data_IF_690837760704
#
_entry.id   IF_690837760704
#
_cell.length_a   1.000
_cell.length_b   1.000
_cell.length_c   1.000
_cell.angle_alpha   90.00
_cell.angle_beta   90.00
_cell.angle_gamma   90.00
#
_symmetry.space_group_name_H-M   'P 1'
#
loop_
_entity.id
_entity.type
_entity.pdbx_description
1 polymer ?
#
# COMPACT_ATOMS: atom_id res chain seq x y z
N UNK A 1 15.63 -28.77 1.37
CA UNK A 1 15.55 -27.58 0.37
C UNK A 1 14.55 -26.56 0.05
N UNK A 2 14.86 -25.15 0.15
CA UNK A 2 14.14 -24.62 -0.86
C UNK A 2 14.32 -24.81 -2.06
N UNK A 3 12.99 -24.67 -2.93
CA UNK A 3 12.62 -24.85 -4.24
C UNK A 3 12.68 -23.42 -4.69
N UNK A 4 13.87 -23.35 -5.75
CA UNK A 4 13.70 -22.02 -6.27
C UNK A 4 12.28 -22.13 -7.09
N UNK A 5 11.14 -22.23 -7.11
CA UNK A 5 10.13 -22.42 -7.42
C UNK A 5 9.03 -21.37 -7.51
N UNK A 6 8.62 -20.52 -8.66
CA UNK A 6 7.75 -19.71 -8.97
C UNK A 6 6.81 -20.15 -9.65
N UNK A 7 5.31 -19.55 -9.15
CA UNK A 7 3.96 -19.91 -9.69
C UNK A 7 3.30 -18.50 -9.96
N UNK A 8 2.17 -18.43 -10.65
CA UNK A 8 1.05 -17.20 -10.55
C UNK A 8 0.02 -17.85 -9.30
N UNK A 9 -0.38 -16.54 -8.65
CA UNK A 9 -1.32 -16.36 -7.66
C UNK A 9 -2.78 -16.50 -8.22
N UNK A 10 -2.53 -15.59 -9.86
CA UNK A 10 -3.64 -15.05 -10.84
C UNK A 10 -3.33 -15.19 -11.67
N UNK A 11 -4.06 -15.64 -13.10
CA UNK A 11 -3.77 -15.69 -14.13
C UNK A 11 -4.53 -15.08 -15.34
N UNK A 12 -4.81 -13.05 -14.87
CA UNK A 12 -5.71 -12.37 -15.55
C UNK A 12 -4.66 -11.50 -16.16
N UNK A 13 -4.57 -11.70 -17.44
CA UNK A 13 -3.72 -11.37 -18.42
C UNK A 13 -4.00 -9.34 -18.91
N UNK A 14 -5.83 -9.18 -18.18
CA UNK A 14 -6.19 -7.89 -18.61
C UNK A 14 -6.52 -7.14 -17.04
N UNK A 15 -5.52 -7.56 -15.99
CA UNK A 15 -4.73 -7.15 -14.55
C UNK A 15 -3.61 -6.54 -14.46
N UNK A 16 -3.32 -5.58 -14.08
CA UNK A 16 -2.27 -5.21 -13.36
C UNK A 16 -2.19 -5.57 -12.03
N UNK A 17 -1.81 -6.10 -11.28
CA UNK A 17 -1.42 -6.55 -10.16
C UNK A 17 -0.57 -6.11 -9.27
N UNK A 18 -0.50 -5.79 -8.20
CA UNK A 18 0.66 -5.04 -7.40
C UNK A 18 0.62 -4.73 -6.25
N UNK A 19 1.80 -4.74 -5.20
CA UNK A 19 1.57 -3.98 -3.71
C UNK A 19 1.48 -4.89 -2.47
N UNK A 20 1.76 -5.99 -3.09
CA UNK A 20 0.67 -7.62 -1.99
C UNK A 20 1.23 -7.32 -0.43
N UNK A 21 0.20 -7.33 0.64
CA UNK A 21 1.11 -7.47 2.14
C UNK A 21 -0.13 -9.07 2.43
N UNK A 22 0.48 -9.76 3.39
CA UNK A 22 -0.08 -10.73 4.06
C UNK A 22 -0.53 -9.90 5.62
N UNK A 23 -1.98 -10.14 5.55
CA UNK A 23 -2.07 -10.53 7.21
C UNK A 23 -1.16 -10.96 8.32
N UNK A 24 -1.22 -10.97 9.52
CA UNK A 24 -0.31 -11.23 10.40
C UNK A 24 -0.41 -12.41 10.52
N UNK A 25 -1.60 -13.18 10.21
CA UNK A 25 -2.09 -14.56 10.77
C UNK A 25 -1.60 -15.57 9.47
N UNK A 26 -0.95 -14.78 8.61
CA UNK A 26 -0.28 -15.91 6.90
C UNK A 26 -1.48 -16.00 6.20
N UNK A 27 -3.48 -15.99 6.15
CA UNK A 27 -4.24 -17.11 5.74
C UNK A 27 -4.84 -15.67 5.01
N UNK A 28 -4.25 -14.89 4.77
CA UNK A 28 -4.93 -13.91 4.02
C UNK A 28 -4.05 -12.40 3.33
N UNK A 29 -4.55 -12.92 1.91
CA UNK A 29 -3.22 -12.45 1.06
C UNK A 29 -3.98 -10.76 0.34
N UNK A 30 -3.51 -9.27 0.93
CA UNK A 30 -4.35 -7.91 0.39
C UNK A 30 -2.62 -8.00 -0.72
N UNK A 31 -4.04 -7.59 -2.28
CA UNK A 31 -3.07 -6.32 -2.71
C UNK A 31 -3.93 -5.40 -3.74
N UNK A 32 -3.06 -5.02 -4.91
CA UNK A 32 -4.01 -4.00 -5.64
C UNK A 32 -3.91 -4.15 -6.88
N UNK A 33 -5.00 -4.33 -7.35
CA UNK A 33 -5.46 -4.82 -9.42
C UNK A 33 -6.00 -3.43 -9.67
N UNK A 34 -5.60 -3.15 -11.28
CA UNK A 34 -6.35 -2.64 -12.33
C UNK A 34 -6.63 -3.02 -12.89
N UNK A 35 -8.03 -3.07 -13.67
CA UNK A 35 -8.18 -3.20 -14.80
C UNK A 35 -7.52 -2.99 -16.14
N UNK A 36 -6.76 -3.49 -17.04
CA UNK A 36 -6.24 -3.22 -18.34
C UNK A 36 -7.05 -3.09 -19.04
N UNK A 37 -7.61 -1.70 -19.63
CA UNK A 37 -7.98 -2.09 -21.02
C UNK A 37 -6.81 -2.12 -22.53
N UNK A 38 -6.68 -3.40 -22.71
CA UNK A 38 -6.20 -3.53 -23.71
C UNK A 38 -5.78 -3.29 -24.90
N UNK A 39 -6.90 -2.22 -25.30
CA UNK A 39 -6.84 -1.49 -26.69
C UNK A 39 -6.47 -0.51 -26.17
N UNK A 40 -6.51 0.22 -25.46
CA UNK A 40 -5.73 1.56 -25.05
C UNK A 40 -4.66 1.47 -24.08
N UNK A 41 -4.47 0.02 -23.79
CA UNK A 41 -3.27 -0.05 -23.21
C UNK A 41 -2.25 -1.14 -23.69
N UNK A 42 -1.97 -0.61 -25.01
CA UNK A 42 -1.44 -1.86 -26.24
C UNK A 42 0.15 -1.81 -26.45
N UNK A 43 0.53 -0.62 -25.82
CA UNK A 43 2.14 -0.68 -25.87
C UNK A 43 2.63 -0.22 -24.85
N UNK A 44 4.10 -0.10 -24.72
CA UNK A 44 4.86 0.95 -23.18
C UNK A 44 4.61 2.06 -23.42
N UNK A 45 4.27 3.31 -24.57
CA UNK A 45 4.40 4.73 -25.35
C UNK A 45 2.64 4.95 -24.81
N UNK A 46 2.01 3.56 -25.06
CA UNK A 46 0.08 4.00 -24.65
C UNK A 46 0.07 3.87 -23.25
N UNK A 47 0.60 3.05 -22.57
CA UNK A 47 0.73 2.73 -21.05
C UNK A 47 0.75 4.27 -20.28
N UNK A 48 2.26 4.61 -21.16
CA UNK A 48 2.95 6.09 -20.43
C UNK A 48 1.91 7.31 -20.66
N UNK A 49 1.58 6.98 -21.62
CA UNK A 49 0.74 8.05 -22.27
C UNK A 49 -0.82 7.73 -21.34
N UNK A 50 -1.49 6.78 -20.92
CA UNK A 50 -2.86 6.48 -20.40
C UNK A 50 -2.85 6.32 -19.19
N UNK A 51 -1.52 6.20 -18.19
CA UNK A 51 -1.40 5.89 -16.82
C UNK A 51 -2.30 6.28 -15.96
N UNK A 52 -2.90 8.11 -16.55
CA UNK A 52 -3.63 8.63 -15.24
C UNK A 52 -4.82 8.03 -15.58
N UNK A 53 -5.29 6.79 -16.45
CA UNK A 53 -6.57 6.09 -16.68
C UNK A 53 -7.03 4.91 -15.97
N UNK A 54 -5.81 4.64 -15.41
CA UNK A 54 -5.54 3.52 -14.26
C UNK A 54 -6.01 3.53 -12.95
N UNK A 55 -7.10 3.46 -11.99
CA UNK A 55 -7.60 2.83 -11.26
C UNK A 55 -7.61 1.43 -10.35
N UNK A 56 -6.79 1.41 -9.26
CA UNK A 56 -6.55 0.79 -8.53
C UNK A 56 -7.65 0.56 -7.42
N UNK A 57 -8.32 -1.01 -7.86
CA UNK A 57 -8.83 -1.36 -5.88
C UNK A 57 -7.99 -2.09 -5.30
N UNK A 58 -8.82 -2.32 -3.75
CA UNK A 58 -7.80 -3.44 -2.86
C UNK A 58 -8.56 -4.86 -3.14
N UNK A 59 -7.69 -5.57 -3.28
CA UNK A 59 -8.31 -6.76 -2.70
C UNK A 59 -8.10 -7.98 -2.12
N UNK A 60 -8.25 -8.76 -1.62
CA UNK A 60 -8.22 -10.05 -0.75
C UNK A 60 -8.09 -11.55 -1.67
N UNK A 61 -7.46 -12.37 -1.09
CA UNK A 61 -7.69 -13.84 -1.32
C UNK A 61 -6.88 -14.70 -0.01
N UNK A 62 -8.29 -15.58 0.66
CA UNK A 62 -7.58 -16.67 1.28
C UNK A 62 -6.60 -17.35 1.16
N UNK A 63 -5.70 -17.78 2.35
CA UNK A 63 -4.90 -18.46 1.86
C UNK A 63 -5.02 -19.92 3.11
N UNK A 64 -5.42 -20.82 2.06
CA UNK A 64 -5.18 -22.42 3.08
C UNK A 64 -3.59 -22.65 3.20
N UNK A 65 -3.01 -22.64 4.88
CA UNK A 65 -1.78 -23.41 5.36
C UNK A 65 -1.55 -24.51 4.92
N UNK A 66 -2.62 -25.44 5.02
CA UNK A 66 -2.04 -27.01 4.95
C UNK A 66 -1.61 -27.52 3.49
N UNK A 67 -3.11 -26.61 2.56
CA UNK A 67 -2.49 -26.79 1.17
C UNK A 67 -1.88 -26.06 0.27
N UNK A 68 -1.95 -25.02 0.76
CA UNK A 68 -1.00 -23.82 0.34
C UNK A 68 -1.71 -23.23 -1.11
N UNK A 69 -3.09 -23.29 -1.00
CA UNK A 69 -3.85 -22.91 -1.87
C UNK A 69 -4.80 -21.89 -1.72
N UNK A 70 -4.65 -20.39 -2.25
CA UNK A 70 -5.67 -19.50 -2.71
C UNK A 70 -6.73 -19.77 -2.73
N UNK A 71 -7.70 -19.55 -2.09
CA UNK A 71 -9.44 -18.47 -2.51
C UNK A 71 -9.70 -17.81 -3.70
N UNK A 72 -11.23 -17.48 -3.88
CA UNK A 72 -11.37 -17.14 -4.87
C UNK A 72 -11.20 -15.47 -4.45
N UNK A 73 -11.04 -14.40 -5.43
CA UNK A 73 -10.66 -13.08 -5.23
C UNK A 73 -11.46 -12.07 -4.40
N UNK A 74 -11.88 -11.45 -3.56
CA UNK A 74 -12.55 -10.66 -3.35
C UNK A 74 -11.78 -9.30 -3.13
N UNK A 75 -13.20 -8.64 -3.50
CA UNK A 75 -12.97 -6.97 -3.36
C UNK A 75 -13.31 -6.30 -1.67
N UNK A 76 -11.97 -6.11 -1.66
CA UNK A 76 -11.94 -5.33 -0.25
C UNK A 76 -12.11 -3.53 -0.10
N UNK A 77 -11.70 -3.15 -1.45
CA UNK A 77 -12.08 -0.96 -1.44
C UNK A 77 -12.46 -0.90 -2.97
N UNK A 78 -13.70 -0.46 -3.23
CA UNK A 78 -13.60 -0.06 -4.44
C UNK A 78 -13.06 1.35 -4.62
N UNK A 79 -11.89 1.53 -4.86
CA UNK A 79 -11.31 3.07 -5.15
C UNK A 79 -12.08 3.52 -6.77
N UNK A 80 -12.27 2.55 -7.68
CA UNK A 80 -12.69 3.26 -8.76
C UNK A 80 -14.02 4.00 -9.01
N UNK A 81 -15.12 3.22 -8.08
CA UNK A 81 -16.00 3.96 -7.90
C UNK A 81 -16.04 5.19 -7.47
N UNK A 82 -15.32 5.63 -6.44
CA UNK A 82 -15.30 6.96 -6.39
C UNK A 82 -14.06 7.78 -7.26
N UNK A 83 -14.01 7.09 -8.29
CA UNK A 83 -12.92 7.94 -9.55
C UNK A 83 -11.32 7.65 -8.99
N UNK A 84 -11.02 7.19 -7.44
CA UNK A 84 -9.88 7.29 -7.19
C UNK A 84 -9.12 5.85 -7.65
N UNK A 85 -7.79 5.87 -6.90
CA UNK A 85 -7.02 4.91 -7.05
C UNK A 85 -6.82 4.46 -5.36
N UNK A 86 -7.04 3.20 -5.41
CA UNK A 86 -5.86 2.87 -3.86
C UNK A 86 -5.02 1.54 -3.99
N UNK A 87 -3.93 1.86 -3.31
CA UNK A 87 -2.47 1.17 -3.27
C UNK A 87 -1.55 0.90 -2.24
N UNK A 88 -0.85 0.56 -2.13
CA UNK A 88 0.11 0.10 -1.27
C UNK A 88 -0.65 -0.02 0.58
N UNK A 89 -1.44 -1.13 0.74
CA UNK A 89 -2.20 -1.47 1.60
C UNK A 89 -1.22 -2.44 2.33
N UNK A 90 -1.47 -2.05 3.97
CA UNK A 90 -0.85 -2.47 4.84
C UNK A 90 -1.82 -2.98 6.18
N UNK A 91 -2.04 -4.31 6.86
CA UNK A 91 -2.72 -4.81 7.73
C UNK A 91 -2.09 -4.24 9.35
N UNK A 92 -2.62 -3.99 10.01
CA UNK A 92 -2.70 -3.53 11.83
C UNK A 92 -1.82 -4.73 11.94
N UNK A 93 -0.72 -4.66 13.29
CA UNK A 93 -0.56 -6.36 13.41
C UNK A 93 -1.66 -7.24 14.23
N UNK A 94 -2.60 -6.29 14.18
CA UNK A 94 -3.79 -7.30 15.41
C UNK A 94 -5.17 -7.46 14.14
N UNK A 95 -4.45 -7.52 13.00
CA UNK A 95 -5.24 -7.54 12.06
C UNK A 95 -7.15 -7.26 11.71
N UNK A 96 -6.89 -6.37 12.75
CA UNK A 96 -8.38 -5.34 12.70
C UNK A 96 -8.26 -4.51 12.00
N UNK A 97 -7.48 -3.69 11.22
CA UNK A 97 -7.26 -2.52 10.17
C UNK A 97 -6.35 -2.53 9.23
N UNK A 98 -6.86 -2.12 8.24
CA UNK A 98 -6.16 -2.08 6.94
C UNK A 98 -5.79 -0.39 6.49
N UNK A 99 -5.02 0.11 6.02
CA UNK A 99 -4.36 1.21 5.67
C UNK A 99 -3.76 1.03 4.35
N UNK A 100 -4.19 1.77 3.67
CA UNK A 100 -3.51 2.32 2.41
C UNK A 100 -3.24 3.81 1.40
N UNK A 101 -2.85 4.07 0.66
CA UNK A 101 -2.71 5.26 0.01
C UNK A 101 -3.64 5.09 -0.80
N UNK A 102 -4.68 6.47 -0.81
CA UNK A 102 -5.85 7.12 -2.02
C UNK A 102 -5.46 7.94 -2.83
N UNK A 103 -4.92 7.88 -4.16
CA UNK A 103 -4.96 9.12 -4.88
C UNK A 103 -6.07 9.17 -6.22
N UNK A 104 -5.89 10.18 -6.90
CA UNK A 104 -6.15 10.32 -7.86
C UNK A 104 -6.66 9.29 -9.02
N UNK A 105 -5.17 8.35 -9.31
CA UNK A 105 -4.87 7.65 -10.18
C UNK A 105 -3.49 6.98 -10.15
N UNK A 106 -3.22 6.07 -10.84
CA UNK A 106 -2.14 5.43 -10.72
C UNK A 106 -1.50 3.95 -9.69
N UNK A 107 -0.56 4.11 -9.43
CA UNK A 107 0.22 3.17 -8.23
C UNK A 107 1.19 4.15 -7.46
N UNK A 108 1.90 5.12 -7.97
CA UNK A 108 3.10 5.96 -7.42
C UNK A 108 2.55 6.97 -6.64
N UNK A 109 1.59 6.85 -5.72
CA UNK A 109 0.97 7.92 -5.22
C UNK A 109 1.72 8.80 -4.58
N UNK A 110 2.85 8.50 -3.95
CA UNK A 110 3.88 9.35 -3.43
C UNK A 110 4.31 10.97 -4.54
N UNK A 111 3.98 10.57 -5.57
CA UNK A 111 4.18 12.02 -6.79
C UNK A 111 2.60 12.93 -6.95
N UNK A 112 2.03 12.24 -6.28
CA UNK A 112 0.45 12.86 -6.33
C UNK A 112 0.11 13.78 -5.10
N UNK A 113 0.05 15.09 -5.75
CA UNK A 113 0.08 16.54 -4.29
C UNK A 113 -1.75 15.73 -3.53
N UNK A 114 -2.89 15.24 -4.32
CA UNK A 114 -3.80 14.77 -3.53
C UNK A 114 -3.65 13.29 -2.94
N UNK A 115 -2.60 12.76 -2.67
CA UNK A 115 -2.38 11.36 -1.82
C UNK A 115 -2.65 11.26 -0.79
N UNK A 116 -3.46 10.81 -0.04
CA UNK A 116 -3.66 10.87 1.18
C UNK A 116 -3.63 9.52 1.98
N UNK A 117 -3.55 9.37 3.11
CA UNK A 117 -3.36 7.56 4.00
C UNK A 117 -5.20 7.32 4.22
N UNK A 118 -5.35 6.46 4.22
CA UNK A 118 -7.02 5.92 5.03
C UNK A 118 -6.80 4.80 5.43
N UNK A 119 -7.96 4.68 6.15
CA UNK A 119 -7.61 3.42 6.96
C UNK A 119 -9.53 2.75 7.31
N UNK A 120 -9.40 1.86 6.98
CA UNK A 120 -10.76 0.83 7.58
C UNK A 120 -11.09 -0.35 8.38
N UNK A 121 -11.65 -0.62 8.87
CA UNK A 121 -11.70 -1.40 10.18
C UNK A 121 -12.15 -2.87 8.89
N UNK A 122 -11.18 -3.81 8.87
CA UNK A 122 -10.96 -5.19 8.19
C UNK A 122 -12.09 -5.55 8.39
N UNK A 123 -12.86 -6.76 7.87
CA UNK A 123 -13.76 -7.97 7.37
C UNK A 123 -15.29 -6.58 8.01
N UNK A 124 -15.02 -5.35 7.69
CA UNK A 124 -16.36 -4.55 7.49
C UNK A 124 -16.68 -4.67 6.13
N UNK A 125 -16.46 -4.86 5.10
CA UNK A 125 -17.23 -4.62 3.84
C UNK A 125 -18.50 -4.86 4.14
N UNK A 126 -19.66 -3.62 3.71
CA UNK A 126 -20.63 -3.74 4.05
C UNK A 126 -21.04 -4.24 2.60
N UNK A 127 -21.96 -5.88 2.74
CA UNK A 127 -22.17 -6.11 1.32
C UNK A 127 -23.60 -5.36 0.48
N UNK A 128 -24.09 -4.98 -0.25
CA UNK A 128 -25.15 -4.40 -1.30
C UNK A 128 -26.08 -5.07 -0.34
N UNK A 129 -26.88 -4.04 0.17
CA UNK A 129 -28.54 -4.51 0.42
C UNK A 129 -28.46 -3.33 1.53
N UNK A 130 -28.53 -2.06 1.41
CA UNK A 130 -29.20 -0.47 2.67
C UNK A 130 -29.93 0.56 0.94
N UNK A 131 -31.04 0.27 0.81
CA UNK A 131 -31.75 0.77 0.47
C UNK A 131 -31.96 2.45 0.94
N UNK A 132 -31.01 2.56 1.13
CA UNK A 132 -31.30 4.63 1.50
C UNK A 132 -30.74 5.50 0.24
N UNK A 133 -31.85 5.81 -0.46
CA UNK A 133 -31.31 6.97 -2.07
C UNK A 133 -31.57 8.31 -0.87
N UNK A 134 -30.38 8.83 -1.09
CA UNK A 134 -30.58 9.88 -1.21
C UNK A 134 -28.73 11.26 0.23
N UNK A 135 -27.96 10.94 -0.63
CA UNK A 135 -26.75 11.77 0.05
C UNK A 135 -25.94 11.40 0.58
N UNK A 136 -24.59 10.74 -0.60
CA UNK A 136 -23.26 10.88 -0.25
C UNK A 136 -23.03 9.52 -0.70
N UNK A 137 -22.70 8.98 -2.53
CA UNK A 137 -21.80 7.84 -2.53
C UNK A 137 -20.32 8.09 -1.50
N UNK A 138 -19.68 9.08 -0.45
CA UNK A 138 -19.01 8.72 0.21
C UNK A 138 -18.85 7.99 1.28
N UNK A 139 -20.88 7.39 1.77
CA UNK A 139 -20.83 7.22 2.94
C UNK A 139 -21.19 5.55 3.34
N UNK A 140 -21.08 5.10 1.88
CA UNK A 140 -20.95 3.44 1.43
C UNK A 140 -19.42 2.88 2.42
N UNK A 141 -18.61 3.52 1.99
CA UNK A 141 -16.81 3.30 2.70
C UNK A 141 -16.82 3.75 3.77
N UNK A 142 -17.24 2.85 4.91
CA UNK A 142 -16.30 3.37 6.45
C UNK A 142 -14.61 3.99 6.27
N UNK A 143 -14.37 4.86 5.33
CA UNK A 143 -12.95 4.73 5.39
C UNK A 143 -13.07 6.02 6.09
N UNK A 144 -11.84 6.06 7.31
CA UNK A 144 -11.38 7.57 7.99
C UNK A 144 -10.39 8.44 6.63
N UNK A 145 -10.32 9.42 6.42
CA UNK A 145 -9.23 10.12 5.88
C UNK A 145 -8.81 10.24 7.43
N UNK A 146 -6.95 9.58 7.58
CA UNK A 146 -6.45 9.85 8.73
C UNK A 146 -6.30 11.00 9.06
N UNK A 147 -6.51 11.63 10.33
CA UNK A 147 -5.70 12.99 10.92
C UNK A 147 -3.70 13.08 10.62
N UNK A 148 -3.29 11.58 10.53
CA UNK A 148 -2.09 11.91 9.74
C UNK A 148 -1.75 12.40 8.36
N UNK A 149 -2.96 12.74 7.69
CA UNK A 149 -3.07 13.53 6.15
C UNK A 149 -2.47 14.80 6.35
N UNK A 150 -1.77 15.79 5.57
CA UNK A 150 -1.50 16.82 4.97
C UNK A 150 -2.32 17.76 3.95
N UNK A 151 -2.33 19.21 3.59
CA UNK A 151 -2.48 19.20 2.37
C UNK A 151 -1.22 18.84 1.35
N UNK A 152 -0.48 18.39 1.47
CA UNK A 152 0.51 17.50 0.33
C UNK A 152 0.29 15.66 0.21
N UNK A 153 1.28 15.20 -0.37
CA UNK A 153 1.11 14.00 -0.61
C UNK A 153 1.46 13.30 0.64
N UNK A 154 0.70 12.40 1.33
CA UNK A 154 0.77 11.19 2.58
C UNK A 154 0.74 10.14 1.77
N UNK A 155 1.71 9.31 2.09
CA UNK A 155 1.74 7.87 1.36
C UNK A 155 2.61 6.81 1.77
N UNK A 156 2.82 5.56 1.55
CA UNK A 156 3.53 4.79 2.06
C UNK A 156 3.15 4.07 3.43
N UNK A 157 2.05 3.71 4.09
CA UNK A 157 1.66 3.53 5.25
C UNK A 157 2.26 2.62 5.68
N UNK A 158 2.79 2.23 7.11
CA UNK A 158 3.25 1.21 7.85
C UNK A 158 3.11 1.36 8.83
N UNK A 159 2.58 0.11 9.73
CA UNK A 159 2.58 0.00 11.58
C UNK A 159 4.16 -0.33 11.87
N UNK A 160 3.96 0.01 13.15
CA UNK A 160 4.64 -0.30 14.58
C UNK A 160 4.53 -1.69 14.59
N UNK A 161 5.07 -2.69 14.84
CA UNK A 161 4.97 -4.28 15.30
C UNK A 161 3.76 -4.36 16.71
N UNK A 162 4.18 -3.36 17.24
CA UNK A 162 2.80 -3.26 18.42
C UNK A 162 1.24 -2.55 17.98
N UNK A 163 1.70 -2.39 17.05
CA UNK A 163 0.23 -1.41 16.71
C UNK A 163 0.10 -0.19 16.89
N UNK A 164 0.57 0.82 17.50
CA UNK A 164 0.66 2.01 18.23
C UNK A 164 0.75 3.33 17.63
N UNK A 165 1.87 2.82 16.72
CA UNK A 165 1.97 4.02 15.69
C UNK A 165 2.28 3.74 14.30
N UNK A 166 1.89 4.91 13.14
CA UNK A 166 1.58 4.08 11.99
C UNK A 166 2.98 5.62 11.11
N UNK A 167 3.67 5.36 10.42
CA UNK A 167 4.68 6.06 9.87
C UNK A 167 4.00 5.59 8.07
N UNK A 168 4.47 7.44 7.79
CA UNK A 168 4.04 7.52 6.06
C UNK A 168 5.22 8.34 5.76
N UNK A 169 5.11 8.64 4.45
CA UNK A 169 6.20 9.69 3.62
C UNK A 169 5.50 10.75 3.22
N UNK A 170 5.20 11.71 3.92
CA UNK A 170 4.73 13.56 3.31
C UNK A 170 5.78 14.09 2.84
N UNK A 171 5.58 14.60 1.96
CA UNK A 171 5.54 15.86 1.39
C UNK A 171 5.54 17.26 1.90
N UNK A 172 4.78 17.57 3.08
CA UNK A 172 4.23 18.57 4.07
C UNK A 172 5.05 19.70 4.30
N UNK A 173 6.50 19.48 4.29
CA UNK A 173 7.15 20.14 4.41
C UNK A 173 7.79 21.39 3.35
N UNK A 174 7.59 21.10 2.20
CA UNK A 174 8.37 21.55 1.10
C UNK A 174 7.35 20.95 -0.25
N UNK A 175 6.59 20.26 -0.65
CA UNK A 175 5.99 20.04 -1.21
C UNK A 175 6.63 18.73 -2.47
N UNK A 176 7.90 18.80 -2.22
CA UNK A 176 9.44 18.13 -3.17
C UNK A 176 9.43 16.94 -2.79
N UNK A 177 9.92 17.26 -1.83
CA UNK A 177 10.48 15.51 -0.91
C UNK A 177 9.77 15.22 -0.05
N UNK A 178 9.84 13.81 0.27
CA UNK A 178 9.15 12.78 1.48
C UNK A 178 10.42 12.99 2.63
N UNK A 179 9.33 13.34 3.36
CA UNK A 179 10.01 12.98 5.02
C UNK A 179 9.13 11.90 5.89
N UNK A 180 10.10 10.96 6.69
CA UNK A 180 9.06 10.06 7.35
C UNK A 180 8.18 11.06 8.73
N UNK A 181 7.10 11.03 8.50
CA UNK A 181 5.93 11.44 9.64
C UNK A 181 5.81 9.72 10.47
N UNK A 182 5.51 10.82 11.56
CA UNK A 182 4.57 9.75 12.56
C UNK A 182 3.29 10.16 13.49
N UNK A 183 2.26 9.24 13.49
CA UNK A 183 1.12 9.22 14.31
C UNK A 183 1.52 8.37 15.14
N UNK A 184 0.35 8.47 16.40
CA UNK A 184 -0.09 7.46 17.19
C UNK A 184 -1.33 7.00 16.71
N UNK A 185 -1.62 6.29 16.85
CA UNK A 185 -2.50 4.71 16.61
C UNK A 185 -2.99 4.28 17.74
N UNK A 186 -4.51 5.09 18.40
CA UNK A 186 -5.05 4.30 19.34
C UNK A 186 -5.73 3.26 19.35
N UNK A 187 -6.89 2.88 20.36
CA UNK A 187 -6.84 1.48 20.25
C UNK A 187 -8.65 0.93 19.64
N UNK A 188 -9.04 2.46 19.09
CA UNK A 188 -10.27 3.03 18.48
C UNK A 188 -10.16 2.92 17.22
N UNK A 189 -8.59 2.36 16.76
CA UNK A 189 -8.60 2.93 15.30
C UNK A 189 -8.02 4.26 14.26
N UNK A 190 -8.06 5.16 15.52
CA UNK A 190 -7.68 6.91 14.95
C UNK A 190 -6.81 7.18 14.89
N UNK A 191 -5.72 8.13 14.05
CA UNK A 191 -4.69 8.29 14.26
C UNK A 191 -4.51 9.41 14.86
N UNK A 192 -3.72 10.16 15.58
CA UNK A 192 -3.44 11.42 16.20
C UNK A 192 -2.64 12.45 15.30
N UNK A 193 -2.36 13.68 15.58
CA UNK A 193 -1.60 14.40 14.88
C UNK A 193 -0.07 14.20 14.45
N UNK A 194 -0.02 13.81 13.52
CA UNK A 194 1.75 13.67 12.84
C UNK A 194 2.38 14.56 13.21
N UNK A 195 3.73 14.16 13.16
CA UNK A 195 4.76 14.87 13.00
C UNK A 195 6.12 14.12 13.10
N UNK A 196 6.95 14.85 12.36
CA UNK A 196 8.14 14.53 11.73
C UNK A 196 9.28 13.77 12.54
N UNK A 197 9.51 12.07 12.00
CA UNK A 197 10.39 11.49 12.90
C UNK A 197 11.70 12.42 13.03
N UNK A 198 12.01 12.58 14.29
CA UNK A 198 12.89 13.10 14.84
C UNK A 198 14.48 13.05 14.11
N UNK A 199 15.31 13.86 14.28
CA UNK A 199 16.74 13.88 13.55
C UNK A 199 17.56 14.60 15.02
N UNK A 200 18.93 14.00 14.61
CA UNK A 200 19.71 14.68 15.29
C UNK A 200 20.39 15.74 14.60
N UNK A 201 19.57 16.34 13.84
CA UNK A 201 19.98 17.78 13.25
C UNK A 201 18.64 18.14 12.63
N UNK A 202 17.84 18.88 12.95
CA UNK A 202 16.11 19.21 12.44
C UNK A 202 16.18 19.45 11.48
N UNK A 203 17.21 20.80 10.87
CA UNK A 203 17.37 22.09 9.93
C UNK A 203 18.15 21.79 8.99
N UNK A 204 19.46 20.58 9.28
CA UNK A 204 19.80 19.70 8.06
C UNK A 204 18.79 18.95 7.59
N UNK A 205 17.71 18.26 7.87
CA UNK A 205 16.78 17.23 7.66
C UNK A 205 15.98 18.27 6.60
N UNK A 206 15.71 19.44 7.36
CA UNK A 206 14.78 20.23 5.63
C UNK A 206 15.64 20.80 4.62
N UNK A 207 17.05 20.89 4.90
CA UNK A 207 17.78 21.59 3.88
C UNK A 207 18.15 20.70 3.10
N UNK A 208 18.04 18.92 2.96
CA UNK A 208 18.77 17.51 2.23
C UNK A 208 17.46 17.66 1.02
N UNK A 209 18.21 17.45 -0.42
CA UNK A 209 17.53 17.40 -1.40
C UNK A 209 17.32 16.03 -1.65
N UNK A 210 16.89 15.47 -0.39
CA UNK A 210 16.55 13.52 -0.61
C UNK A 210 15.13 13.00 -0.21
N UNK A 211 14.54 12.17 -0.57
CA UNK A 211 13.39 11.59 -0.32
C UNK A 211 13.81 10.09 0.33
N UNK A 212 12.92 10.64 1.55
CA UNK A 212 12.74 8.96 2.05
C UNK A 212 11.31 7.97 1.59
N UNK A 213 11.28 7.37 0.86
CA UNK A 213 10.52 6.47 0.25
C UNK A 213 10.24 5.20 1.83
N UNK A 214 9.07 4.77 1.18
CA UNK A 214 8.94 3.14 2.11
C UNK A 214 9.43 3.35 3.44
N UNK A 215 9.24 4.45 4.47
CA UNK A 215 9.59 4.56 5.73
C UNK A 215 8.75 3.00 6.11
N UNK A 216 9.87 2.32 7.10
CA UNK A 216 9.25 1.28 8.31
C UNK A 216 9.74 1.45 9.13
N UNK A 217 8.83 0.95 10.32
CA UNK A 217 9.71 0.28 11.99
C UNK A 217 10.35 -0.65 11.53
N UNK A 218 11.62 -1.34 12.02
CA UNK A 218 13.08 -2.08 12.40
C UNK A 218 12.72 -2.42 13.85
N UNK A 219 12.67 -3.66 14.29
CA UNK A 219 12.73 -3.94 15.41
C UNK A 219 14.21 -4.02 16.33
N UNK A 220 14.98 -4.04 15.50
CA UNK A 220 16.81 -4.37 15.48
C UNK A 220 17.44 -3.45 14.12
N UNK A 221 18.58 -3.36 14.60
CA UNK A 221 19.33 -2.89 13.89
C UNK A 221 19.82 -3.43 12.92
N UNK A 222 20.06 -2.87 11.35
CA UNK A 222 20.51 -3.71 10.15
C UNK A 222 21.77 -4.38 9.86
N UNK A 223 21.71 -5.85 10.46
CA UNK A 223 23.38 -6.19 10.92
C UNK A 223 24.04 -6.52 9.81
N UNK A 224 23.70 -6.06 8.25
CA UNK A 224 24.59 -5.63 7.40
C UNK A 224 25.02 -4.07 7.04
N UNK A 225 26.45 -4.49 6.24
CA UNK A 225 26.69 -3.02 5.93
C UNK A 225 26.18 -2.60 4.48
N UNK A 226 25.67 -1.08 4.06
CA UNK A 226 25.78 -0.83 2.79
C UNK A 226 26.48 -2.00 1.65
N UNK A 227 28.27 -2.10 1.83
CA UNK A 227 28.84 -2.42 1.40
C UNK A 227 28.71 -4.21 0.99
N UNK A 228 28.07 -4.79 2.16
CA UNK A 228 27.67 -6.54 2.01
C UNK A 228 26.37 -6.49 1.16
N UNK A 229 25.56 -5.72 0.98
CA UNK A 229 24.08 -5.23 -0.10
C UNK A 229 25.04 -5.26 -1.40
N UNK A 230 25.91 -3.87 -1.41
CA UNK A 230 26.30 -3.93 -2.61
C UNK A 230 27.01 -5.20 -3.64
N UNK A 231 27.99 -5.80 -2.64
CA UNK A 231 28.93 -6.50 -3.04
C UNK A 231 27.61 -7.78 -3.34
N UNK A 232 26.95 -8.36 -2.83
CA UNK A 232 25.72 -9.19 -2.51
C UNK A 232 24.70 -9.02 -4.33
N UNK A 233 24.77 -7.48 -4.69
CA UNK A 233 23.63 -7.31 -5.89
C UNK A 233 24.42 -7.34 -7.02
N UNK A 234 25.96 -7.48 -6.85
CA UNK A 234 26.70 -7.84 -8.35
C UNK A 234 26.58 -9.46 -8.09
N UNK A 235 26.66 -10.00 -7.41
CA UNK A 235 26.52 -11.55 -7.85
C UNK A 235 25.55 -12.28 -8.66
N UNK A 236 25.87 -12.94 -9.49
CA UNK A 236 24.92 -13.81 -10.25
C UNK A 236 23.49 -14.01 -9.62
N UNK A 237 22.50 -13.63 -10.62
CA UNK A 237 20.85 -14.20 -9.91
C UNK A 237 20.92 -15.37 -9.89
N UNK A 238 20.58 -15.86 -8.53
CA UNK A 238 19.13 -17.37 -8.63
C UNK A 238 18.15 -17.19 -9.43
N UNK A 239 18.58 -18.25 -10.75
CA UNK A 239 16.66 -18.04 -11.42
C UNK A 239 15.75 -18.73 -10.61
N UNK A 240 14.43 -18.60 -10.48
CA UNK A 240 13.63 -19.08 -10.25
C UNK A 240 12.89 -20.06 -11.23
N UNK A 241 12.57 -21.48 -11.26
CA UNK A 241 12.19 -22.03 -11.98
C UNK A 241 10.71 -21.73 -11.80
N UNK A 242 9.85 -21.62 -13.18
CA UNK A 242 8.37 -20.88 -13.48
C UNK A 242 7.48 -22.36 -13.09
N UNK A 243 6.69 -22.63 -12.64
CA UNK A 243 5.57 -24.13 -12.35
C UNK A 243 4.63 -23.50 -12.73
N UNK A 244 3.53 -24.14 -13.30
CA UNK A 244 2.01 -24.43 -13.89
C UNK A 244 1.47 -25.31 -12.10
N UNK A 245 0.98 -24.91 -11.39
CA UNK A 245 0.14 -24.97 -10.40
C UNK A 245 -1.18 -25.21 -10.86
#
# INVERSE_FOLDING_TARGET
MQKNEVSYISNAPDEHECFATWSPDGKTLYYTSAHIDTTLFNSEKAFSKHYDKLKYNIYSRSFDLATHKFGERQLVFDAAQLGKSATLPRVSPDGRYLTFSLGSYGCFHVWHKDADVCIIENGKVKSENSTDTQNSQLSTFNFQLSNLNSPYSDSYPSFSSNGRWIMTASRRDDGNYTRPYISYFDAQGKCHKAFAVPQKNPERNILLLRSYNRPEFMKEKVKFTPQQFATKAQEDAVRAKYVNK
#
